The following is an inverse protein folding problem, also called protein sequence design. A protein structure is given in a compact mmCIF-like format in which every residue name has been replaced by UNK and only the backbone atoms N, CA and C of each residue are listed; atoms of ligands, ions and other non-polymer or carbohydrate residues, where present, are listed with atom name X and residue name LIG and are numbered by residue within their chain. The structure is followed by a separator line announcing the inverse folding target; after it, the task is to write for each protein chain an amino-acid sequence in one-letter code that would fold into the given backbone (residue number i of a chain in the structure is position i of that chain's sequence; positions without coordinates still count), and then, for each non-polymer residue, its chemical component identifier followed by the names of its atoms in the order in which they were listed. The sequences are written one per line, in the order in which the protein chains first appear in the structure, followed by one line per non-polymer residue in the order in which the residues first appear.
data_IF_086531306524
#
_entry.id   IF_086531306524
#
_cell.length_a   1.000
_cell.length_b   1.000
_cell.length_c   1.000
_cell.angle_alpha   90.00
_cell.angle_beta   90.00
_cell.angle_gamma   90.00
#
_symmetry.space_group_name_H-M   'P 1'
#
loop_
_entity.id
_entity.type
_entity.pdbx_description
1 polymer ?
#
# COMPACT_ATOMS: atom_id res chain seq x y z
N UNK A 1 10.55 3.73 -23.69
CA UNK A 1 11.22 4.40 -22.27
C UNK A 1 10.15 5.43 -22.31
N UNK A 2 9.63 6.53 -23.13
CA UNK A 2 8.64 7.61 -22.37
C UNK A 2 7.47 6.85 -21.51
N UNK A 3 6.74 5.51 -21.91
CA UNK A 3 5.82 5.54 -21.32
C UNK A 3 6.06 5.21 -19.59
N UNK A 4 7.36 4.78 -19.40
CA UNK A 4 7.76 4.92 -17.89
C UNK A 4 7.81 5.40 -17.81
N UNK A 5 8.87 6.24 -18.03
CA UNK A 5 8.82 7.91 -17.07
C UNK A 5 7.57 8.41 -16.69
N UNK A 6 6.25 8.59 -17.91
CA UNK A 6 5.11 8.95 -17.72
C UNK A 6 4.40 8.28 -16.28
N UNK A 7 4.41 6.90 -16.05
CA UNK A 7 3.97 6.39 -15.13
C UNK A 7 4.39 6.65 -13.68
N UNK A 8 5.65 6.42 -13.93
CA UNK A 8 6.75 6.78 -12.70
C UNK A 8 6.28 8.33 -12.18
N UNK A 9 6.57 9.67 -12.91
CA UNK A 9 6.11 10.75 -12.60
C UNK A 9 4.74 11.02 -12.15
N UNK A 10 3.39 10.01 -12.33
CA UNK A 10 2.21 9.96 -11.89
C UNK A 10 2.10 9.71 -10.82
N UNK A 11 2.96 7.92 -10.27
CA UNK A 11 2.97 7.89 -8.80
C UNK A 11 3.92 8.59 -7.89
N UNK A 12 4.89 9.45 -8.64
CA UNK A 12 5.32 10.45 -7.34
C UNK A 12 4.43 11.65 -7.43
N UNK A 13 4.24 12.22 -8.37
CA UNK A 13 3.22 13.06 -8.32
C UNK A 13 2.12 12.82 -7.07
N UNK A 14 1.51 11.16 -7.70
CA UNK A 14 -0.17 11.22 -6.62
C UNK A 14 0.50 10.60 -5.30
N UNK A 15 1.71 10.34 -5.58
CA UNK A 15 2.27 9.73 -3.34
C UNK A 15 2.50 11.54 -2.96
N UNK A 16 2.96 12.57 -3.64
CA UNK A 16 3.54 13.60 -2.80
C UNK A 16 2.10 14.46 -2.87
N UNK A 17 0.96 14.32 -3.77
CA UNK A 17 -0.41 14.85 -3.66
C UNK A 17 -1.17 14.28 -2.22
N UNK A 18 -0.96 12.84 -2.13
CA UNK A 18 -1.95 12.15 -1.45
C UNK A 18 -1.04 12.55 0.24
N UNK A 19 0.12 12.98 0.52
CA UNK A 19 0.35 13.49 1.34
C UNK A 19 -0.23 14.77 1.87
N UNK A 20 0.44 15.74 0.79
CA UNK A 20 -0.27 17.23 1.06
C UNK A 20 -1.75 17.51 1.04
N UNK A 21 -2.34 16.59 0.38
CA UNK A 21 -3.79 16.78 0.38
C UNK A 21 -4.60 16.96 1.79
N UNK A 22 -5.17 18.28 1.89
CA UNK A 22 -6.07 18.94 3.06
C UNK A 22 -7.15 17.68 3.31
N UNK A 23 -7.76 17.15 2.61
CA UNK A 23 -9.10 16.44 2.77
C UNK A 23 -8.68 14.96 3.01
N UNK A 24 -8.82 14.06 3.85
CA UNK A 24 -8.74 13.31 3.77
C UNK A 24 -9.14 11.98 2.83
N UNK A 25 -10.09 12.36 2.23
CA UNK A 25 -10.82 12.05 1.14
C UNK A 25 -10.15 11.76 -0.49
N UNK A 26 -9.30 13.12 -0.22
CA UNK A 26 -8.51 13.64 -1.48
C UNK A 26 -7.35 12.48 -1.58
N UNK A 27 -6.91 12.64 -0.39
CA UNK A 27 -5.64 11.59 0.19
C UNK A 27 -5.49 9.93 -0.47
N UNK A 28 -7.02 9.80 -0.20
CA UNK A 28 -7.40 8.25 -0.10
C UNK A 28 -7.71 8.12 -1.78
N UNK A 29 -8.05 8.77 -2.40
CA UNK A 29 -8.25 8.96 -4.13
C UNK A 29 -6.66 8.45 -4.54
N UNK A 30 -6.20 9.82 -3.92
CA UNK A 30 -4.41 9.90 -4.68
C UNK A 30 -3.52 7.90 -4.02
N UNK A 31 -4.03 7.60 -2.76
CA UNK A 31 -3.37 6.53 -2.76
C UNK A 31 -4.03 5.76 -3.85
N UNK A 32 -5.11 5.78 -4.12
CA UNK A 32 -5.76 4.57 -5.38
C UNK A 32 -5.04 5.21 -6.37
N UNK A 33 -4.71 6.30 -7.13
CA UNK A 33 -4.59 6.71 -8.16
C UNK A 33 -2.85 6.27 -8.25
N UNK A 34 -2.00 6.16 -7.23
CA UNK A 34 -0.97 5.35 -6.98
C UNK A 34 -0.69 4.12 -7.10
N UNK A 35 -1.40 3.24 -6.28
CA UNK A 35 -1.88 2.14 -6.47
C UNK A 35 -1.70 1.22 -7.69
N UNK A 36 -2.81 1.94 -8.53
CA UNK A 36 -2.72 1.26 -9.97
C UNK A 36 -1.83 1.78 -10.80
N UNK A 37 -0.97 2.69 -10.78
CA UNK A 37 0.27 3.23 -11.65
C UNK A 37 1.68 2.21 -10.93
N UNK A 38 1.35 1.19 -10.10
CA UNK A 38 2.31 0.53 -9.36
C UNK A 38 2.02 -0.73 -9.95
N UNK A 39 0.80 -1.11 -10.29
CA UNK A 39 0.13 -2.18 -10.60
C UNK A 39 0.21 -2.45 -11.65
N UNK A 40 -0.03 -1.21 -12.79
CA UNK A 40 0.68 -1.47 -14.22
C UNK A 40 2.27 -1.12 -14.21
N UNK A 41 2.97 -0.68 -13.45
CA UNK A 41 4.18 -0.98 -13.66
C UNK A 41 4.58 -2.60 -13.44
N UNK A 42 4.06 -3.16 -12.26
CA UNK A 42 4.34 -4.58 -12.49
C UNK A 42 3.56 -5.39 -13.26
N UNK A 43 2.27 -5.03 -14.08
CA UNK A 43 2.61 -5.68 -15.90
C UNK A 43 3.16 -5.66 -16.67
N UNK A 44 3.88 -4.52 -16.21
CA UNK A 44 4.75 -4.34 -17.85
C UNK A 44 6.51 -4.96 -17.19
N UNK A 45 6.72 -5.23 -15.85
CA UNK A 45 8.00 -5.93 -15.66
C UNK A 45 7.58 -7.45 -15.64
N UNK A 46 6.38 -8.26 -15.87
CA UNK A 46 6.00 -9.35 -16.06
C UNK A 46 5.90 -9.94 -14.53
N UNK A 47 5.45 -9.32 -13.27
CA UNK A 47 5.09 -10.10 -12.15
C UNK A 47 3.20 -9.70 -12.36
N UNK A 48 2.75 -10.38 -13.27
CA UNK A 48 1.53 -10.56 -13.13
C UNK A 48 0.69 -10.82 -11.97
N UNK A 49 0.81 -11.80 -11.54
CA UNK A 49 0.54 -11.89 -10.04
C UNK A 49 0.52 -10.64 -8.62
N UNK A 50 1.77 -10.23 -9.05
CA UNK A 50 1.84 -9.18 -7.69
C UNK A 50 0.98 -7.77 -8.31
N UNK A 51 1.18 -8.08 -9.35
CA UNK A 51 0.21 -6.57 -10.70
C UNK A 51 -1.15 -6.87 -10.38
N UNK A 52 -1.68 -7.82 -10.29
CA UNK A 52 -3.09 -8.08 -9.68
C UNK A 52 -3.34 -7.94 -8.40
N UNK A 53 -2.63 -8.59 -7.45
CA UNK A 53 -2.55 -8.43 -6.34
C UNK A 53 -2.59 -7.08 -5.87
N UNK A 54 -1.85 -5.97 -6.12
CA UNK A 54 -2.02 -4.62 -6.14
C UNK A 54 -3.47 -3.96 -6.50
N UNK A 55 -3.40 -4.25 -7.53
CA UNK A 55 -5.00 -3.31 -8.18
C UNK A 55 -6.08 -4.09 -7.39
N UNK A 56 -6.22 -5.47 -6.80
CA UNK A 56 -7.28 -5.99 -6.41
C UNK A 56 -7.54 -5.59 -4.74
N UNK A 57 -6.13 -5.62 -4.11
CA UNK A 57 -6.04 -5.25 -2.62
C UNK A 57 -5.98 -3.97 -2.06
N UNK A 58 -4.75 -3.35 -2.95
CA UNK A 58 -4.36 -1.90 -2.65
C UNK A 58 -5.18 -1.16 -3.79
N UNK A 59 -5.38 -1.28 -4.36
CA UNK A 59 -6.19 -0.68 -5.32
C UNK A 59 -7.74 -0.51 -5.10
N UNK A 60 -8.05 -1.25 -4.74
CA UNK A 60 -9.34 -2.23 -4.76
C UNK A 60 -9.78 -2.44 -3.39
N UNK A 61 -9.70 -3.38 -3.02
CA UNK A 61 -10.34 -3.49 -1.38
C UNK A 61 -10.10 -2.44 0.21
N UNK A 62 -8.70 -2.17 -0.20
CA UNK A 62 -8.26 -1.60 1.11
C UNK A 62 -8.81 0.19 0.67
N UNK A 63 -8.40 0.38 -0.42
CA UNK A 63 -8.46 1.79 -0.77
C UNK A 63 -10.26 2.40 -0.73
N UNK A 64 -10.73 1.34 -1.30
CA UNK A 64 -12.59 1.44 -0.74
C UNK A 64 -12.80 1.44 0.40
N UNK A 65 -12.67 0.74 1.68
CA UNK A 65 -12.69 0.56 2.74
C UNK A 65 -12.41 2.46 3.30
N UNK A 66 -11.54 2.21 3.52
CA UNK A 66 -10.39 3.81 3.46
C UNK A 66 -11.29 4.43 3.33
N UNK A 67 -11.55 5.04 2.02
CA UNK A 67 -12.87 6.07 1.37
C UNK A 67 -13.98 5.79 2.44
N UNK A 68 -14.68 4.65 2.11
CA UNK A 68 -15.79 4.54 2.61
C UNK A 68 -15.80 4.63 4.42
N UNK A 69 -14.79 4.30 5.65
CA UNK A 69 -14.49 5.10 6.46
C UNK A 69 -14.14 6.49 6.68
N UNK A 70 -13.77 6.75 5.74
CA UNK A 70 -13.00 8.56 6.06
C UNK A 70 -14.75 9.33 5.65
N UNK A 71 -15.16 8.47 4.51
CA UNK A 71 -16.35 9.32 3.91
C UNK A 71 -18.21 9.23 5.66
N UNK A 72 -17.91 8.03 6.14
CA UNK A 72 -18.41 7.82 7.40
C UNK A 72 -18.07 8.80 8.63
N UNK A 73 -17.00 9.38 8.63
CA UNK A 73 -15.98 10.05 9.64
C UNK A 73 -16.66 11.55 9.60
N UNK A 74 -18.06 11.78 9.12
CA UNK A 74 -18.02 13.42 8.98
C UNK A 74 -17.22 14.47 10.07
N UNK A 75 -16.17 15.34 9.96
CA UNK A 75 -15.89 16.53 10.38
C UNK A 75 -16.50 17.48 10.30
N UNK A 76 -17.28 18.18 11.22
CA UNK A 76 -16.77 19.77 10.97
C UNK A 76 -15.22 20.29 11.57
N UNK A 77 -15.08 20.13 9.77
CA UNK A 77 -13.72 20.93 10.00
C UNK A 77 -13.24 22.33 9.89
N UNK A 78 -13.97 22.88 10.79
CA UNK A 78 -13.63 24.00 11.43
C UNK A 78 -12.21 24.14 11.92
N UNK A 79 -11.53 24.69 11.10
CA UNK A 79 -10.97 26.21 10.94
C UNK A 79 -9.14 25.60 11.72
N UNK A 80 -8.76 24.61 12.34
CA UNK A 80 -7.81 24.98 13.06
C UNK A 80 -6.49 25.35 12.50
N UNK A 81 -6.09 26.34 12.35
CA UNK A 81 -4.81 27.26 11.22
C UNK A 81 -3.61 26.24 11.95
N UNK A 82 -3.37 25.30 11.60
CA UNK A 82 -2.27 24.59 11.52
C UNK A 82 -0.99 24.98 10.71
N UNK A 83 0.30 25.47 11.34
CA UNK A 83 1.18 25.68 10.74
C UNK A 83 1.53 24.74 9.74
N UNK A 84 1.34 24.58 8.54
CA UNK A 84 1.52 23.35 7.18
C UNK A 84 2.88 23.81 7.50
N UNK A 85 3.83 24.74 7.09
CA UNK A 85 4.83 24.90 6.67
C UNK A 85 6.16 23.49 6.78
N UNK A 86 5.58 22.89 7.80
CA UNK A 86 6.58 21.26 7.30
C UNK A 86 6.00 20.04 6.81
N UNK A 87 5.17 20.46 5.67
CA UNK A 87 4.45 20.20 4.87
C UNK A 87 4.56 21.01 2.99
N UNK A 88 5.56 21.94 3.32
CA UNK A 88 6.42 22.45 2.39
C UNK A 88 8.07 21.90 2.32
N UNK A 89 8.57 21.55 3.52
CA UNK A 89 9.90 20.88 3.65
C UNK A 89 9.77 19.43 2.75
N UNK A 90 8.72 18.31 3.26
CA UNK A 90 8.39 17.26 2.48
C UNK A 90 8.85 17.33 1.32
N UNK A 91 8.58 17.96 -0.14
CA UNK A 91 9.44 17.08 -1.57
C UNK A 91 10.82 17.17 -1.30
N UNK A 92 11.33 18.35 -0.56
CA UNK A 92 12.54 18.23 -0.68
C UNK A 92 13.49 17.29 0.30
N UNK A 93 12.62 16.53 1.34
CA UNK A 93 13.26 15.16 1.89
C UNK A 93 13.08 13.99 0.53
N UNK A 94 12.06 13.94 -0.11
CA UNK A 94 11.62 13.01 -0.85
C UNK A 94 12.69 12.98 -1.90
N UNK A 95 13.14 14.52 -2.51
CA UNK A 95 14.31 14.40 -3.32
C UNK A 95 14.99 13.36 -2.70
N UNK A 96 15.95 14.04 -1.51
CA UNK A 96 17.16 13.51 -0.88
C UNK A 96 16.82 12.02 -1.28
N UNK A 97 15.64 12.05 -0.54
CA UNK A 97 15.85 10.07 -0.71
C UNK A 97 15.70 9.41 -2.01
N UNK A 98 15.04 10.10 -2.88
CA UNK A 98 15.29 9.35 -4.20
C UNK A 98 16.69 9.66 -4.42
N UNK A 99 17.64 10.51 -4.45
CA UNK A 99 19.08 10.67 -4.98
C UNK A 99 19.49 9.46 -3.88
N UNK A 100 19.64 9.52 -2.67
CA UNK A 100 20.26 8.27 -2.22
C UNK A 100 19.98 7.14 -2.56
N UNK A 101 18.78 6.67 -2.44
CA UNK A 101 18.29 5.83 -3.22
C UNK A 101 18.65 4.67 -4.48
N UNK A 102 18.33 6.20 -5.22
CA UNK A 102 19.23 6.22 -7.08
C UNK A 102 21.04 5.56 -6.80
N UNK A 103 21.77 5.83 -5.53
CA UNK A 103 23.27 5.39 -5.30
C UNK A 103 23.06 3.80 -5.20
N UNK A 104 22.38 3.75 -4.16
CA UNK A 104 22.53 2.51 -2.93
C UNK A 104 21.57 1.49 -3.63
N UNK A 105 20.17 1.48 -4.36
CA UNK A 105 19.65 0.51 -4.77
C UNK A 105 19.77 -0.39 -5.54
N UNK A 106 20.41 0.20 -6.60
CA UNK A 106 21.02 -0.84 -7.67
C UNK A 106 21.65 -1.56 -7.50
N UNK A 107 22.77 -1.24 -6.73
CA UNK A 107 23.79 -2.29 -6.64
C UNK A 107 23.72 -3.46 -5.70
N UNK A 108 22.50 -2.98 -4.18
CA UNK A 108 21.86 -3.08 -3.20
C UNK A 108 20.97 -4.77 -4.45
N UNK A 109 20.09 -4.29 -5.12
CA UNK A 109 18.96 -5.27 -5.88
C UNK A 109 20.15 -6.12 -6.96
N UNK A 110 21.21 -5.82 -7.17
CA UNK A 110 22.02 -6.75 -8.32
C UNK A 110 22.66 -7.63 -7.38
N UNK A 111 23.18 -7.60 -6.22
CA UNK A 111 23.41 -8.85 -5.10
C UNK A 111 22.66 -9.82 -4.78
N UNK A 112 21.44 -8.96 -4.28
CA UNK A 112 20.11 -10.21 -4.47
C UNK A 112 19.71 -10.57 -5.28
N UNK A 113 20.06 -10.12 -6.35
CA UNK A 113 19.56 -11.38 -7.90
C UNK A 113 20.64 -12.45 -7.71
N UNK A 114 21.88 -12.51 -7.25
CA UNK A 114 22.79 -13.69 -6.75
C UNK A 114 22.05 -14.96 -6.44
N UNK A 115 21.36 -14.52 -5.34
CA UNK A 115 20.66 -15.19 -4.74
C UNK A 115 19.33 -15.58 -4.91
N UNK A 116 18.83 -15.69 -6.14
CA UNK A 116 17.86 -16.01 -6.36
C UNK A 116 18.00 -17.04 -7.41
N UNK A 117 17.47 -18.57 -5.56
CA UNK A 117 17.22 -19.68 -6.39
C UNK A 117 16.40 -20.25 -7.14
N UNK A 118 15.39 -19.07 -7.91
CA UNK A 118 14.43 -19.67 -9.48
C UNK A 118 15.50 -19.67 -10.32
N UNK A 119 16.23 -21.03 -10.34
CA UNK A 119 16.74 -21.15 -11.83
C UNK A 119 15.50 -21.28 -13.29
N UNK A 120 16.11 -20.46 -14.24
CA UNK A 120 15.25 -19.58 -15.25
C UNK A 120 14.92 -21.44 -16.85
N UNK A 121 15.38 -22.37 -15.71
CA UNK A 121 15.43 -23.51 -16.98
C UNK A 121 14.05 -24.17 -17.49
N UNK A 122 13.32 -24.09 -16.57
CA UNK A 122 11.32 -24.42 -16.47
C UNK A 122 10.65 -23.52 -15.79
N UNK A 123 9.55 -22.66 -16.76
CA UNK A 123 8.34 -22.01 -16.39
C UNK A 123 7.82 -22.55 -15.38
N UNK A 124 7.86 -22.86 -14.33
CA UNK A 124 7.12 -24.01 -13.35
C UNK A 124 5.70 -22.82 -13.09
N UNK A 125 4.67 -23.52 -12.96
CA UNK A 125 3.59 -22.22 -12.86
C UNK A 125 3.82 -21.42 -10.75
N UNK A 126 3.77 -20.48 -11.01
CA UNK A 126 4.06 -19.45 -9.80
C UNK A 126 3.23 -20.41 -8.73
N UNK A 127 2.09 -21.88 -8.49
CA UNK A 127 1.73 -21.84 -7.20
C UNK A 127 3.02 -22.89 -7.19
N UNK A 128 3.44 -23.85 -7.84
CA UNK A 128 4.25 -24.91 -7.67
C UNK A 128 5.51 -24.30 -7.11
N UNK A 129 5.88 -22.87 -7.06
CA UNK A 129 7.02 -22.60 -6.70
C UNK A 129 6.37 -21.60 -4.93
N UNK A 130 5.30 -21.14 -5.56
CA UNK A 130 4.96 -20.55 -3.70
C UNK A 130 4.76 -21.47 -2.67
N UNK A 131 4.05 -23.22 -3.26
CA UNK A 131 3.92 -23.62 -2.20
C UNK A 131 5.18 -24.47 -2.08
N UNK A 132 5.98 -25.00 -3.06
CA UNK A 132 7.02 -25.51 -2.47
C UNK A 132 8.02 -25.00 -1.80
N UNK A 133 8.20 -23.63 -2.18
CA UNK A 133 9.75 -23.33 -1.42
C UNK A 133 9.04 -22.04 -0.67
N UNK A 134 8.00 -21.41 -0.21
CA UNK A 134 7.48 -20.49 0.40
C UNK A 134 5.97 -20.73 1.03
N UNK A 135 5.94 -22.08 0.78
CA UNK A 135 4.27 -22.64 1.12
C UNK A 135 4.13 -22.19 3.12
N UNK A 136 5.48 -22.10 3.94
CA UNK A 136 5.17 -21.31 5.11
C UNK A 136 5.13 -20.14 5.54
N UNK A 137 5.59 -19.28 4.67
CA UNK A 137 4.82 -17.68 4.58
C UNK A 137 3.86 -17.83 4.20
N UNK A 138 2.99 -18.08 3.62
CA UNK A 138 1.37 -18.43 3.04
C UNK A 138 0.26 -19.03 3.97
N UNK A 139 1.21 -19.99 4.66
CA UNK A 139 0.25 -20.45 5.75
C UNK A 139 0.28 -19.51 7.11
N UNK A 140 1.48 -18.94 7.41
CA UNK A 140 1.84 -17.53 7.87
C UNK A 140 1.20 -16.68 7.94
N UNK A 141 0.69 -16.32 6.75
CA UNK A 141 0.20 -14.99 6.22
C UNK A 141 -1.43 -15.15 6.26
N UNK A 142 -1.56 -16.58 5.90
CA UNK A 142 -3.03 -16.92 5.80
C UNK A 142 -3.46 -16.67 7.56
N UNK A 143 -3.22 -17.74 8.23
CA UNK A 143 -3.09 -17.76 10.17
C UNK A 143 -3.86 -16.16 10.10
N UNK A 144 -2.28 -15.13 10.00
CA UNK A 144 -2.22 -13.95 10.09
C UNK A 144 -3.95 -13.14 10.00
N UNK A 145 -4.09 -13.56 8.98
CA UNK A 145 -5.45 -12.50 8.24
C UNK A 145 -6.63 -13.76 8.58
N UNK A 146 -6.51 -14.70 8.40
CA UNK A 146 -7.79 -15.17 9.73
C UNK A 146 -8.02 -14.73 11.45
N UNK A 147 -6.74 -14.80 11.84
CA UNK A 147 -6.41 -13.70 13.40
C UNK A 147 -7.21 -12.68 12.82
N UNK A 148 -6.70 -11.37 12.61
CA UNK A 148 -6.92 -10.41 12.29
C UNK A 148 -8.50 -10.10 12.39
N UNK A 149 -9.31 -10.72 11.36
CA UNK A 149 -11.20 -11.30 11.67
C UNK A 149 -10.97 -11.03 12.38
N UNK A 150 -10.68 -11.99 13.58
CA UNK A 150 -11.24 -12.46 14.41
C UNK A 150 -11.32 -11.42 15.47
N UNK A 151 -10.05 -11.06 15.54
CA UNK A 151 -9.87 -9.60 16.28
C UNK A 151 -10.64 -8.26 16.68
N UNK A 152 -11.44 -8.23 15.19
CA UNK A 152 -11.84 -7.21 14.70
C UNK A 152 -13.28 -7.42 15.28
N UNK A 153 -13.84 -8.59 15.09
CA UNK A 153 -15.12 -8.89 15.30
C UNK A 153 -15.16 -8.70 16.83
N UNK A 154 -14.28 -9.17 17.40
CA UNK A 154 -13.88 -9.40 19.21
C UNK A 154 -14.15 -7.91 19.25
N UNK A 155 -13.75 -7.07 18.74
CA UNK A 155 -13.41 -5.50 19.62
C UNK A 155 -15.16 -4.74 19.00
N UNK A 156 -15.68 -5.24 17.81
CA UNK A 156 -16.97 -4.77 17.67
C UNK A 156 -18.15 -5.25 18.43
N UNK A 157 -17.79 -6.32 18.60
CA UNK A 157 -18.99 -7.10 19.75
C UNK A 157 -18.87 -6.58 20.95
N UNK A 158 -17.10 -6.25 21.36
CA UNK A 158 -17.18 -5.64 22.95
C UNK A 158 -17.91 -4.35 22.93
N UNK A 159 -17.54 -3.54 22.20
CA UNK A 159 -18.28 -2.17 22.19
C UNK A 159 -19.68 -2.30 22.13
N UNK A 160 -20.11 -2.86 21.78
CA UNK A 160 -21.74 -3.19 21.76
C UNK A 160 -22.13 -3.62 22.90
N UNK A 161 -21.57 -4.39 23.53
CA UNK A 161 -21.72 -4.90 25.26
C UNK A 161 -21.63 -4.12 25.91
N UNK A 162 -20.72 -3.30 26.16
CA UNK A 162 -20.72 -2.08 26.70
C UNK A 162 -21.59 -1.00 27.10
N UNK A 163 -21.67 -0.25 25.14
CA UNK A 163 -23.13 0.32 25.38
C UNK A 163 -24.39 -0.07 25.97
N UNK A 164 -24.62 -1.08 25.76
CA UNK A 164 -26.05 -1.87 26.23
C UNK A 164 -26.26 -2.44 27.65
N UNK A 165 -24.81 -2.62 28.55
CA UNK A 165 -24.95 -2.45 30.14
C UNK A 165 -24.20 -0.82 30.70
N UNK A 166 -24.88 0.22 29.58
CA UNK A 166 -24.99 1.77 30.29
C UNK A 166 -23.19 1.94 30.37
N UNK A 167 -22.50 1.44 30.69
CA UNK A 167 -20.84 1.73 30.60
C UNK A 167 -20.73 3.21 29.85
N UNK A 168 -20.79 4.50 30.32
CA UNK A 168 -20.42 5.48 29.68
C UNK A 168 -18.87 5.32 29.56
N UNK A 169 -18.11 5.35 28.56
CA UNK A 169 -16.66 5.74 28.20
C UNK A 169 -16.69 7.20 27.91
#
# INVERSE_FOLDING_TARGET
MELYLLIYFIIILSATISVIAKKLINSAIMLAVLSIGVSILLFIYGAVWAAVFELSVCAGLITVLFISAVSLVKNDEESLSENRVKYTVFPFILIAIIIISSIFVPEYFLELQKFSTYNTEKEKPIGEFIWMYRGVDIIGQLTLLASSVFIIKHIFFKNKNIKENGGDI
#
